data_IF_627006023033
#
_entry.id   IF_627006023033
#
_cell.length_a   1.000
_cell.length_b   1.000
_cell.length_c   1.000
_cell.angle_alpha   90.00
_cell.angle_beta   90.00
_cell.angle_gamma   90.00
#
_symmetry.space_group_name_H-M   'P 1'
#
loop_
_entity.id
_entity.type
_entity.pdbx_description
1 polymer ?
#
# COMPACT_ATOMS: atom_id res chain seq x y z
N UNK A 1 -22.04 25.70 44.71
CA UNK A 1 -22.63 25.31 43.49
C UNK A 1 -22.47 26.20 42.38
N UNK A 2 -22.37 27.47 42.02
CA UNK A 2 -21.70 27.98 41.22
C UNK A 2 -20.45 27.67 40.43
N UNK A 3 -19.61 27.51 41.37
CA UNK A 3 -18.28 27.39 41.14
C UNK A 3 -17.87 25.68 40.26
N UNK A 4 -18.72 25.01 41.20
CA UNK A 4 -18.62 23.61 40.37
C UNK A 4 -19.39 23.72 38.82
N UNK A 5 -20.26 24.23 38.51
CA UNK A 5 -21.18 24.03 37.17
C UNK A 5 -20.43 25.00 36.59
N UNK A 6 -19.37 26.50 36.65
CA UNK A 6 -18.41 26.90 35.96
C UNK A 6 -17.39 25.62 35.85
N UNK A 7 -16.64 24.61 36.44
CA UNK A 7 -15.68 23.44 35.95
C UNK A 7 -16.54 22.93 35.04
N UNK A 8 -17.57 22.06 35.76
CA UNK A 8 -17.97 21.18 34.30
C UNK A 8 -17.94 21.87 32.93
N UNK A 9 -18.59 22.92 32.93
CA UNK A 9 -18.85 23.52 31.40
C UNK A 9 -17.59 24.01 31.18
N UNK A 10 -16.92 24.45 31.57
CA UNK A 10 -15.19 24.36 30.83
C UNK A 10 -15.14 23.06 30.24
N UNK A 11 -15.20 21.80 31.37
CA UNK A 11 -14.55 20.60 31.01
C UNK A 11 -15.68 19.72 29.35
N UNK A 12 -16.92 20.22 29.27
CA UNK A 12 -17.43 20.38 28.89
C UNK A 12 -16.98 20.91 27.01
N UNK A 13 -16.16 22.13 27.21
CA UNK A 13 -15.84 22.75 25.79
C UNK A 13 -14.98 22.23 25.35
N UNK A 14 -14.04 21.87 26.27
CA UNK A 14 -12.20 21.28 25.80
C UNK A 14 -12.59 20.00 25.17
N UNK A 15 -14.09 19.23 25.03
CA UNK A 15 -14.19 18.10 24.55
C UNK A 15 -15.29 18.31 23.42
N UNK A 16 -14.91 19.91 23.25
CA UNK A 16 -15.69 20.38 21.19
C UNK A 16 -14.54 21.07 21.09
N UNK A 17 -13.28 20.62 21.03
CA UNK A 17 -12.56 20.77 19.75
C UNK A 17 -12.86 19.95 18.97
N UNK A 18 -13.19 19.72 18.13
CA UNK A 18 -14.06 19.57 16.60
C UNK A 18 -12.72 19.01 16.05
N UNK A 19 -12.49 17.65 15.80
CA UNK A 19 -12.06 16.48 15.43
C UNK A 19 -12.23 16.93 13.70
N UNK A 20 -10.99 17.95 13.25
CA UNK A 20 -11.10 18.75 11.94
C UNK A 20 -10.97 17.40 10.90
N UNK A 21 -12.07 16.86 10.49
CA UNK A 21 -11.86 16.13 9.33
C UNK A 21 -10.28 16.09 8.45
N UNK A 22 -9.42 15.66 8.73
CA UNK A 22 -8.11 15.66 8.01
C UNK A 22 -8.58 15.28 6.49
N UNK A 23 -7.71 16.17 5.68
CA UNK A 23 -7.55 15.85 4.14
C UNK A 23 -6.64 15.78 3.70
N UNK A 24 -6.63 14.98 2.34
CA UNK A 24 -5.29 14.43 1.76
C UNK A 24 -5.51 15.04 -0.17
N UNK A 25 -4.22 15.59 -0.21
CA UNK A 25 -3.47 16.14 -1.51
C UNK A 25 -2.68 15.16 -2.21
N UNK A 26 -3.03 14.57 -3.45
CA UNK A 26 -2.38 14.04 -4.15
C UNK A 26 -2.01 14.87 -5.27
N UNK A 27 -0.86 15.33 -5.55
CA UNK A 27 0.23 15.98 -6.01
C UNK A 27 0.67 15.28 -7.10
N UNK A 28 -0.01 14.81 -8.60
CA UNK A 28 0.66 14.24 -9.42
C UNK A 28 1.41 14.55 -10.65
N UNK A 29 2.34 13.95 -10.95
CA UNK A 29 3.26 14.26 -12.35
C UNK A 29 3.35 12.77 -13.16
N UNK A 30 3.54 13.63 -14.57
CA UNK A 30 4.13 12.66 -15.85
C UNK A 30 4.63 12.89 -16.50
N UNK A 31 5.58 12.69 -16.67
CA UNK A 31 6.94 13.11 -17.91
C UNK A 31 6.43 12.85 -19.31
N UNK A 32 5.84 12.29 -19.48
CA UNK A 32 5.31 11.85 -21.11
C UNK A 32 4.35 12.34 -21.72
N UNK A 33 4.38 13.25 -22.63
CA UNK A 33 3.30 14.29 -23.09
C UNK A 33 2.30 13.50 -23.72
N UNK A 34 2.04 12.27 -24.25
CA UNK A 34 1.13 11.39 -24.33
C UNK A 34 0.11 11.26 -23.84
N UNK A 35 0.57 11.47 -22.39
CA UNK A 35 -0.51 11.07 -21.54
C UNK A 35 -1.50 12.54 -21.64
N UNK A 36 -0.71 13.67 -21.80
CA UNK A 36 -2.33 14.72 -21.65
C UNK A 36 -3.12 14.75 -22.34
N UNK A 37 -3.84 15.08 -20.99
CA UNK A 37 -5.89 14.91 -21.52
C UNK A 37 -5.96 13.88 -21.10
N UNK A 38 -5.26 12.78 -21.42
CA UNK A 38 -5.95 11.64 -20.20
C UNK A 38 -6.22 11.19 -18.99
N UNK A 39 -6.83 10.60 -18.62
CA UNK A 39 -7.78 10.21 -17.31
C UNK A 39 -6.44 9.61 -16.21
N UNK A 40 -6.17 10.10 -15.51
CA UNK A 40 -5.59 8.84 -14.28
C UNK A 40 -6.75 8.47 -12.95
N UNK A 41 -6.87 7.83 -12.60
CA UNK A 41 -7.75 6.91 -12.10
C UNK A 41 -6.73 6.35 -10.55
N UNK A 42 -7.60 6.75 -9.70
CA UNK A 42 -7.86 6.47 -8.23
C UNK A 42 -8.86 5.47 -7.56
N UNK A 43 -7.82 4.16 -7.80
CA UNK A 43 -8.88 2.94 -7.43
C UNK A 43 -8.38 2.55 -6.20
N UNK A 44 -9.54 1.75 -6.04
CA UNK A 44 -9.32 0.61 -4.23
C UNK A 44 -8.99 -0.54 -4.52
N UNK A 45 -8.01 -0.88 -3.60
CA UNK A 45 -7.08 -2.01 -3.99
C UNK A 45 -8.45 -3.50 -4.11
N UNK A 46 -9.49 -3.34 -3.49
CA UNK A 46 -10.20 -4.51 -3.73
C UNK A 46 -11.36 -4.16 -4.80
N UNK A 47 -11.19 -3.39 -5.86
CA UNK A 47 -11.76 -3.14 -7.05
C UNK A 47 -11.66 -4.24 -7.95
N UNK A 48 -13.01 -4.90 -8.75
CA UNK A 48 -13.72 -4.76 -9.07
C UNK A 48 -14.88 -4.51 -8.28
N UNK A 49 -14.36 -5.15 -6.74
CA UNK A 49 -15.86 -5.82 -6.08
C UNK A 49 -16.49 -4.50 -5.81
N UNK A 50 -15.80 -3.64 -5.60
CA UNK A 50 -15.74 -1.93 -5.09
C UNK A 50 -15.69 -1.31 -6.21
N UNK A 51 -16.49 -0.54 -6.52
CA UNK A 51 -17.01 0.35 -8.04
C UNK A 51 -17.12 1.31 -7.44
N UNK A 52 -15.25 1.96 -6.29
CA UNK A 52 -14.93 2.80 -5.81
C UNK A 52 -13.56 3.44 -6.51
N UNK A 53 -14.34 4.24 -7.74
CA UNK A 53 -13.14 5.00 -8.45
C UNK A 53 -13.08 6.72 -8.21
N UNK A 54 -12.43 6.90 -8.24
CA UNK A 54 -12.23 8.71 -8.65
C UNK A 54 -11.05 8.44 -9.61
N UNK A 55 -11.42 9.87 -10.80
CA UNK A 55 -10.86 9.83 -11.37
C UNK A 55 -10.14 11.63 -11.86
N UNK A 56 -9.28 12.46 -12.85
CA UNK A 56 -8.96 13.64 -13.08
C UNK A 56 -8.03 13.08 -14.25
N UNK A 57 -8.16 14.26 -14.84
CA UNK A 57 -7.51 14.63 -16.27
C UNK A 57 -6.20 15.39 -15.84
N UNK A 58 -5.09 14.72 -16.62
CA UNK A 58 -3.89 15.35 -16.96
C UNK A 58 -3.59 16.36 -17.62
N UNK A 59 -3.30 17.53 -16.88
CA UNK A 59 -2.86 19.37 -17.90
C UNK A 59 -1.26 19.53 -17.67
N UNK A 60 -0.70 19.33 -18.78
CA UNK A 60 0.47 20.02 -19.05
C UNK A 60 1.08 18.86 -17.73
N UNK A 61 1.33 17.56 -17.60
CA UNK A 61 2.11 16.79 -17.23
C UNK A 61 1.47 16.56 -15.98
N UNK A 62 0.50 17.05 -15.20
CA UNK A 62 0.10 17.11 -13.68
C UNK A 62 -1.27 16.72 -13.51
N UNK A 63 -1.86 16.19 -12.23
CA UNK A 63 -2.52 16.15 -11.96
C UNK A 63 -3.02 16.02 -10.88
N UNK A 64 -3.96 16.07 -10.08
CA UNK A 64 -4.37 16.39 -8.51
C UNK A 64 -5.49 15.32 -8.48
N UNK A 65 -5.63 14.99 -6.87
CA UNK A 65 -6.96 14.69 -6.48
C UNK A 65 -6.51 15.24 -4.48
N UNK A 66 -8.19 15.39 -4.30
CA UNK A 66 -8.16 15.77 -2.62
C UNK A 66 -9.47 14.90 -2.52
N UNK A 67 -9.51 14.74 -0.92
CA UNK A 67 -10.93 14.36 -0.49
C UNK A 67 -9.97 14.09 1.41
N UNK A 68 -11.05 13.29 1.91
CA UNK A 68 -10.81 12.90 3.21
C UNK A 68 -9.90 11.89 3.54
N UNK A 69 -8.95 12.14 4.27
CA UNK A 69 -8.35 11.39 4.79
C UNK A 69 -8.23 10.11 5.73
N UNK A 70 -7.97 9.06 5.23
CA UNK A 70 -8.02 7.73 5.84
C UNK A 70 -6.63 6.78 5.94
N UNK A 71 -6.12 7.02 7.11
CA UNK A 71 -4.54 6.32 6.70
C UNK A 71 -4.76 4.65 6.57
N UNK A 72 -6.09 4.64 7.10
CA UNK A 72 -6.22 2.84 6.20
C UNK A 72 -6.40 2.32 4.75
N UNK A 73 -7.11 3.67 4.29
CA UNK A 73 -7.46 3.41 3.08
C UNK A 73 -5.89 3.53 1.67
N UNK A 74 -6.08 2.24 1.25
CA UNK A 74 -4.97 2.15 0.53
C UNK A 74 -5.22 2.59 -1.03
N UNK A 75 -4.83 3.02 -2.09
CA UNK A 75 -5.32 3.00 -3.61
C UNK A 75 -4.48 2.95 -4.66
N UNK A 76 -4.59 2.28 -5.68
CA UNK A 76 -3.61 2.76 -7.10
C UNK A 76 -4.49 3.88 -7.21
N UNK A 77 -3.59 4.41 -8.02
CA UNK A 77 -2.65 5.30 -8.86
C UNK A 77 -2.52 4.80 -10.57
N UNK A 78 -3.20 4.58 -11.67
CA UNK A 78 -3.27 4.31 -12.95
C UNK A 78 -4.33 4.80 -13.74
N UNK A 79 -3.25 4.42 -15.06
CA UNK A 79 -3.65 4.97 -16.43
C UNK A 79 -4.87 3.92 -17.00
N UNK A 80 -5.95 4.17 -17.84
CA UNK A 80 -6.82 3.31 -18.52
C UNK A 80 -5.52 2.39 -19.17
N UNK A 81 -6.36 0.88 -19.52
CA UNK A 81 -5.35 0.05 -20.11
C UNK A 81 -5.10 0.06 -21.60
N UNK A 82 -4.74 1.32 -22.12
CA UNK A 82 -4.50 1.37 -23.11
C UNK A 82 -2.94 1.68 -23.61
N UNK A 83 -2.56 1.41 -22.48
CA UNK A 83 -0.72 1.85 -22.58
C UNK A 83 -0.08 0.65 -21.49
N UNK A 84 0.04 -0.71 -21.78
CA UNK A 84 0.42 -1.49 -21.08
C UNK A 84 2.06 -1.45 -20.30
N UNK A 85 2.68 -0.76 -21.93
CA UNK A 85 4.03 -0.57 -21.34
C UNK A 85 4.80 0.53 -21.14
N UNK A 86 4.10 1.69 -20.76
CA UNK A 86 4.51 3.12 -20.07
C UNK A 86 4.16 3.47 -19.15
N UNK A 87 3.78 2.99 -18.25
CA UNK A 87 3.42 3.43 -16.86
C UNK A 87 3.15 2.36 -15.91
N UNK A 88 3.90 2.26 -14.87
CA UNK A 88 3.59 1.47 -13.86
C UNK A 88 2.70 2.32 -12.70
N UNK A 89 1.89 0.87 -12.46
CA UNK A 89 0.73 1.65 -11.18
C UNK A 89 1.08 1.54 -10.03
N UNK A 90 1.10 2.96 -9.17
CA UNK A 90 1.65 3.19 -8.62
C UNK A 90 0.32 3.27 -6.55
N UNK A 91 1.00 2.86 -5.96
CA UNK A 91 -0.05 2.53 -4.94
C UNK A 91 0.35 3.56 -3.92
N UNK A 92 -0.51 3.60 -3.01
CA UNK A 92 -0.43 5.50 -1.89
C UNK A 92 -1.40 5.26 -1.12
N UNK A 93 -1.33 5.49 0.10
CA UNK A 93 -1.74 5.69 1.55
C UNK A 93 -2.44 7.32 1.54
N UNK A 94 -3.99 7.28 1.69
CA UNK A 94 -4.44 8.51 2.09
C UNK A 94 -3.92 9.03 3.37
N UNK A 95 -3.62 9.38 3.93
CA UNK A 95 -2.98 9.57 5.31
C UNK A 95 -3.11 11.39 4.95
N UNK A 96 -3.36 11.64 5.77
CA UNK A 96 -3.58 13.14 5.82
C UNK A 96 -2.20 13.62 5.21
N UNK A 97 -1.95 15.12 4.93
CA UNK A 97 -1.27 15.75 4.19
C UNK A 97 -1.38 15.80 2.59
N UNK A 98 0.12 16.39 1.97
CA UNK A 98 0.57 16.42 1.04
C UNK A 98 1.17 14.99 -0.22
N UNK A 99 0.43 14.37 -0.56
CA UNK A 99 0.81 13.22 -1.56
C UNK A 99 1.30 13.91 -2.54
N UNK A 100 3.04 13.20 -3.02
CA UNK A 100 3.07 13.58 -3.91
C UNK A 100 3.34 12.55 -4.95
N UNK A 101 2.94 12.16 -6.52
CA UNK A 101 3.28 10.94 -7.03
C UNK A 101 3.72 11.80 -8.37
N UNK A 102 4.89 10.44 -8.59
CA UNK A 102 5.30 10.98 -9.88
C UNK A 102 5.10 9.09 -11.01
N UNK A 103 4.16 8.99 -11.83
CA UNK A 103 3.71 8.30 -12.54
C UNK A 103 4.87 8.20 -13.90
N UNK A 104 5.34 6.53 -13.96
CA UNK A 104 6.12 6.70 -15.37
C UNK A 104 6.24 5.32 -15.61
N UNK A 105 7.63 4.94 -15.99
CA UNK A 105 8.31 3.50 -16.08
C UNK A 105 8.53 2.78 -15.16
N UNK A 106 8.93 3.93 -14.00
CA UNK A 106 9.11 4.04 -12.80
C UNK A 106 8.42 4.54 -11.49
N UNK A 107 6.99 4.13 -11.08
CA UNK A 107 6.38 4.97 -10.36
C UNK A 107 6.76 5.19 -9.35
N UNK A 108 6.82 6.94 -8.54
CA UNK A 108 7.02 6.85 -7.04
C UNK A 108 6.38 7.53 -6.41
N UNK A 109 6.26 7.49 -5.30
CA UNK A 109 5.15 8.46 -3.71
C UNK A 109 5.55 8.68 -3.00
N UNK A 110 5.65 9.81 -2.28
CA UNK A 110 6.04 10.26 -1.04
C UNK A 110 5.43 11.85 -0.44
N UNK A 111 6.03 12.07 0.05
CA UNK A 111 5.37 13.65 0.99
C UNK A 111 4.53 13.16 2.30
N UNK A 112 4.52 11.63 2.22
CA UNK A 112 3.57 11.72 3.84
C UNK A 112 4.18 10.19 4.13
N UNK A 113 4.56 10.07 5.48
CA UNK A 113 4.99 8.95 6.45
C UNK A 113 4.66 7.76 6.05
N UNK A 114 3.62 7.32 5.36
CA UNK A 114 3.13 6.12 5.37
C UNK A 114 3.66 5.56 3.80
N UNK A 115 3.65 7.09 3.09
CA UNK A 115 3.98 6.44 1.35
C UNK A 115 5.10 7.08 1.78
N UNK A 116 6.15 7.57 2.22
CA UNK A 116 7.74 7.20 2.06
C UNK A 116 7.95 5.72 2.74
N UNK A 117 7.38 5.25 4.31
CA UNK A 117 7.43 3.62 4.11
C UNK A 117 7.05 2.71 3.01
N UNK A 118 6.05 3.18 2.07
CA UNK A 118 5.16 2.30 1.39
C UNK A 118 6.18 2.35 -0.14
N UNK A 119 6.68 3.62 -0.26
CA UNK A 119 7.94 3.58 -1.10
C UNK A 119 9.29 2.47 -0.97
N UNK A 120 9.94 3.11 0.19
CA UNK A 120 10.86 1.86 0.92
C UNK A 120 10.81 0.72 0.85
N UNK A 121 9.58 0.16 1.01
CA UNK A 121 9.06 -1.16 0.72
C UNK A 121 8.86 -1.44 -0.30
N UNK A 122 8.60 -1.15 -1.56
CA UNK A 122 8.02 -1.32 -3.49
C UNK A 122 9.79 -1.29 -3.11
N UNK A 123 10.56 -0.89 -3.02
CA UNK A 123 12.42 -0.65 -3.44
C UNK A 123 12.76 -2.04 -2.77
N UNK A 124 12.25 -2.57 -1.42
CA UNK A 124 12.87 -3.91 -0.98
C UNK A 124 12.16 -4.73 -1.86
N UNK A 125 11.07 -5.02 -2.09
CA UNK A 125 9.90 -5.85 -3.04
C UNK A 125 10.98 -6.09 -4.20
N UNK A 126 11.88 -4.93 -4.79
CA UNK A 126 11.94 -5.07 -6.04
C UNK A 126 13.25 -5.42 -6.37
N UNK A 127 14.31 -5.57 -5.47
CA UNK A 127 15.27 -5.97 -5.19
C UNK A 127 15.21 -7.42 -4.65
N UNK A 128 14.44 -7.65 -3.85
CA UNK A 128 13.89 -9.63 -3.40
C UNK A 128 13.45 -9.82 -4.63
N UNK A 129 12.50 -9.71 -5.37
CA UNK A 129 12.25 -10.06 -6.65
C UNK A 129 13.66 -10.07 -8.07
N UNK A 130 13.92 -9.30 -8.22
CA UNK A 130 15.90 -9.54 -8.93
C UNK A 130 16.27 -10.34 -8.69
N UNK A 131 16.57 -10.60 -7.30
CA UNK A 131 17.72 -12.22 -6.84
C UNK A 131 16.80 -13.26 -7.19
N UNK A 132 15.31 -12.96 -7.04
CA UNK A 132 14.32 -14.59 -7.17
C UNK A 132 14.16 -15.20 -8.41
N UNK A 133 14.27 -13.84 -9.24
CA UNK A 133 14.37 -14.31 -10.53
C UNK A 133 15.49 -14.47 -10.96
N UNK A 134 16.52 -13.72 -10.83
CA UNK A 134 18.23 -14.20 -11.07
C UNK A 134 18.64 -15.70 -10.81
N UNK A 135 18.21 -16.08 -9.79
CA UNK A 135 18.23 -17.45 -9.16
C UNK A 135 17.76 -18.67 -10.32
N UNK A 136 16.43 -18.00 -10.15
CA UNK A 136 15.22 -19.05 -11.16
C UNK A 136 16.03 -18.73 -12.52
N UNK A 137 16.47 -18.11 -12.94
CA UNK A 137 16.90 -18.27 -14.52
C UNK A 137 17.85 -18.88 -14.33
N UNK A 138 19.01 -18.46 -13.89
CA UNK A 138 20.48 -19.31 -12.95
C UNK A 138 19.79 -21.15 -13.06
N UNK A 139 18.95 -21.54 -12.48
CA UNK A 139 18.56 -22.95 -11.87
C UNK A 139 18.35 -23.58 -13.83
N UNK A 140 17.37 -22.80 -14.44
CA UNK A 140 16.92 -23.06 -15.66
C UNK A 140 17.98 -22.97 -17.04
N UNK A 141 19.05 -22.20 -16.74
CA UNK A 141 19.90 -21.76 -18.15
C UNK A 141 21.27 -23.67 -18.30
N UNK A 142 20.68 -24.76 -17.76
CA UNK A 142 21.18 -26.10 -17.97
C UNK A 142 22.89 -26.38 -17.59
N UNK A 143 23.17 -24.81 -17.57
CA UNK A 143 24.92 -25.23 -17.31
C UNK A 143 25.29 -24.66 -15.68
N UNK A 144 24.39 -25.41 -14.98
CA UNK A 144 25.24 -25.75 -13.85
C UNK A 144 24.82 -27.00 -13.29
N UNK A 145 25.79 -27.69 -12.40
CA UNK A 145 25.58 -28.69 -11.72
C UNK A 145 24.49 -29.19 -10.23
N UNK A 146 24.05 -30.24 -10.45
CA UNK A 146 22.95 -30.49 -9.49
C UNK A 146 23.76 -29.53 -8.09
N UNK A 147 24.69 -30.07 -7.53
CA UNK A 147 25.41 -29.40 -6.16
C UNK A 147 24.89 -27.97 -6.45
N UNK A 148 25.57 -27.42 -7.48
CA UNK A 148 25.28 -25.92 -7.60
C UNK A 148 23.37 -25.06 -7.15
N UNK A 149 22.66 -26.43 -8.17
CA UNK A 149 20.81 -25.73 -8.28
C UNK A 149 20.99 -25.93 -6.77
N UNK A 150 21.14 -27.15 -5.86
CA UNK A 150 20.55 -27.56 -4.60
C UNK A 150 20.89 -25.73 -3.41
N UNK A 151 22.39 -25.83 -3.55
CA UNK A 151 22.48 -24.32 -3.21
C UNK A 151 21.65 -23.31 -3.59
N UNK A 152 21.90 -23.11 -4.56
CA UNK A 152 20.73 -21.48 -5.31
C UNK A 152 19.46 -22.38 -4.83
N UNK A 153 18.66 -23.36 -4.69
CA UNK A 153 17.64 -23.58 -3.67
C UNK A 153 17.17 -22.90 -2.16
N UNK A 154 18.80 -23.89 -1.90
CA UNK A 154 18.42 -23.11 0.08
C UNK A 154 19.18 -21.64 0.08
N UNK A 155 19.81 -20.89 -0.77
CA UNK A 155 19.40 -19.62 -0.57
C UNK A 155 18.82 -18.77 -1.22
N UNK A 156 17.74 -19.36 -2.50
CA UNK A 156 16.62 -18.44 -2.52
C UNK A 156 15.23 -18.89 -1.12
N UNK A 157 15.42 -19.95 -0.55
CA UNK A 157 14.76 -20.19 0.34
C UNK A 157 14.59 -19.31 1.48
N UNK A 158 16.59 -19.33 2.12
CA UNK A 158 16.64 -18.51 3.34
C UNK A 158 16.52 -16.79 2.97
N UNK A 159 16.07 -16.25 1.59
CA UNK A 159 16.26 -14.84 1.24
C UNK A 159 14.27 -14.77 1.19
N UNK A 160 13.66 -15.88 1.30
CA UNK A 160 12.47 -15.73 1.32
C UNK A 160 11.75 -15.69 2.49
N UNK A 161 12.55 -16.50 3.77
CA UNK A 161 12.38 -16.15 4.75
C UNK A 161 12.43 -15.26 5.52
N UNK A 162 13.84 -14.44 4.89
CA UNK A 162 14.07 -13.80 6.12
C UNK A 162 13.30 -12.38 5.27
N UNK A 163 12.72 -12.51 3.88
CA UNK A 163 12.38 -11.46 3.30
C UNK A 163 10.70 -11.71 4.26
N UNK A 164 9.76 -12.55 4.19
CA UNK A 164 8.80 -12.98 5.10
C UNK A 164 8.81 -12.29 6.66
N UNK A 165 9.97 -12.20 7.11
CA UNK A 165 9.93 -11.94 8.69
C UNK A 165 10.07 -10.50 8.48
N UNK A 166 10.49 -9.77 7.73
CA UNK A 166 10.72 -8.29 7.28
C UNK A 166 9.76 -7.80 7.56
N UNK A 167 8.65 -8.61 6.33
CA UNK A 167 7.17 -8.09 6.42
C UNK A 167 6.39 -8.10 7.37
N UNK A 168 6.49 -9.43 8.16
CA UNK A 168 5.37 -9.60 9.63
C UNK A 168 6.16 -8.47 10.21
N UNK A 169 7.24 -7.81 10.28
CA UNK A 169 7.77 -7.20 11.49
C UNK A 169 6.86 -6.13 10.75
N UNK A 170 7.17 -5.31 9.69
CA UNK A 170 6.64 -4.13 8.88
C UNK A 170 4.91 -3.94 9.73
N UNK A 171 4.02 -5.03 9.04
CA UNK A 171 3.12 -4.97 9.56
C UNK A 171 2.73 -5.10 10.38
N UNK A 172 3.71 -5.72 11.58
CA UNK A 172 3.60 -5.35 13.28
C UNK A 172 3.45 -4.09 13.52
N UNK A 173 3.94 -3.53 12.98
CA UNK A 173 4.84 -1.93 13.24
C UNK A 173 3.65 -0.92 12.46
N UNK A 174 2.54 -1.25 11.50
CA UNK A 174 1.69 -0.94 10.93
C UNK A 174 0.48 -1.35 10.90
N UNK A 175 -0.26 -2.15 12.07
CA UNK A 175 -1.13 -3.16 11.95
C UNK A 175 -2.72 -2.42 12.30
N UNK A 176 -2.80 -0.71 12.63
CA UNK A 176 -3.51 0.06 12.58
C UNK A 176 -3.68 1.12 11.55
N UNK A 177 -2.93 0.55 10.19
CA UNK A 177 -2.94 1.26 8.86
C UNK A 177 -3.05 0.57 7.62
N UNK A 178 -2.95 1.53 6.82
CA UNK A 178 -3.14 0.45 5.42
C UNK A 178 -1.73 -0.11 4.68
N UNK A 179 -0.88 -0.23 5.32
CA UNK A 179 0.47 -0.27 5.10
C UNK A 179 -0.19 -2.06 5.63
N UNK A 180 -0.46 -2.08 6.73
CA UNK A 180 -0.68 -3.16 7.77
C UNK A 180 -1.38 -4.41 6.63
N UNK A 181 -2.66 -3.38 6.25
CA UNK A 181 -3.19 -4.21 5.71
C UNK A 181 -3.18 -4.86 4.63
N UNK A 182 -2.45 -3.91 3.51
CA UNK A 182 -2.11 -3.79 1.87
C UNK A 182 -0.58 -5.26 2.23
N UNK A 183 -0.04 -5.59 3.33
CA UNK A 183 0.99 -6.31 3.24
C UNK A 183 0.28 -7.88 4.13
N UNK A 184 -0.32 -7.40 4.83
CA UNK A 184 -1.32 -9.03 5.20
C UNK A 184 -1.87 -9.52 4.35
N UNK A 185 -2.63 -8.77 2.95
CA UNK A 185 -3.70 -9.67 2.27
C UNK A 185 -2.15 -9.64 1.27
N UNK A 186 -1.53 -9.19 0.62
CA UNK A 186 -0.65 -9.46 -0.25
C UNK A 186 0.17 -11.08 -0.01
N UNK A 187 0.32 -11.25 1.36
CA UNK A 187 1.28 -12.36 1.67
C UNK A 187 0.41 -13.17 2.32
N UNK A 188 -1.04 -12.98 2.72
CA UNK A 188 -1.99 -14.07 3.39
C UNK A 188 -1.13 -15.16 3.91
N UNK A 189 -1.40 -16.39 2.24
CA UNK A 189 -0.88 -17.00 2.11
C UNK A 189 0.98 -17.83 2.64
N UNK A 190 1.70 -16.53 2.46
CA UNK A 190 2.86 -17.21 3.38
C UNK A 190 3.01 -16.87 4.61
N UNK A 191 2.04 -16.02 5.18
CA UNK A 191 2.53 -15.77 6.27
C UNK A 191 1.60 -17.48 7.27
N UNK A 192 2.73 -17.96 8.39
CA UNK A 192 1.80 -19.10 8.84
C UNK A 192 0.85 -19.09 9.88
N UNK A 193 -0.19 -19.61 10.30
CA UNK A 193 -1.47 -19.73 10.52
C UNK A 193 -1.81 -18.99 12.03
N UNK A 194 -0.48 -18.92 12.96
CA UNK A 194 -0.27 -18.91 14.12
C UNK A 194 -0.04 -17.27 13.71
N UNK A 195 1.13 -16.80 13.36
CA UNK A 195 0.92 -15.48 13.06
C UNK A 195 -0.41 -14.46 12.65
N UNK A 196 -1.05 -15.18 11.45
CA UNK A 196 -1.88 -14.79 11.01
C UNK A 196 -3.00 -14.26 12.04
N UNK A 197 -3.08 -15.33 13.07
CA UNK A 197 -4.56 -15.36 14.08
C UNK A 197 -3.76 -14.28 15.07
N UNK A 198 -2.67 -13.85 15.32
CA UNK A 198 -2.12 -12.97 15.68
C UNK A 198 -2.48 -11.79 15.90
N UNK A 199 -2.12 -11.25 14.34
CA UNK A 199 -2.35 -10.46 13.53
C UNK A 199 -3.95 -10.13 13.47
N UNK A 200 -4.79 -11.23 13.36
CA UNK A 200 -6.33 -10.63 13.35
C UNK A 200 -6.62 -10.47 14.73
N UNK A 201 -6.44 -10.90 15.63
CA UNK A 201 -6.86 -10.70 17.01
C UNK A 201 -6.45 -9.39 17.37
N UNK A 202 -5.56 -8.78 16.89
CA UNK A 202 -4.91 -7.44 17.35
C UNK A 202 -5.80 -6.44 16.81
N UNK A 203 -6.43 -6.83 15.22
CA UNK A 203 -7.06 -5.66 14.62
C UNK A 203 -9.23 -5.82 14.33
N UNK A 204 -8.92 -7.11 14.61
CA UNK A 204 -10.58 -7.58 14.87
C UNK A 204 -10.96 -7.50 13.79
N UNK A 205 -12.22 -7.29 13.37
CA UNK A 205 -12.80 -7.32 12.07
C UNK A 205 -12.56 -6.45 11.30
N UNK A 206 -11.78 -5.27 11.50
CA UNK A 206 -11.06 -4.03 10.64
C UNK A 206 -10.54 -4.11 9.42
N UNK A 207 -9.76 -5.26 8.89
CA UNK A 207 -9.05 -5.73 7.54
C UNK A 207 -10.11 -6.43 6.91
N UNK A 208 -11.09 -7.08 6.81
CA UNK A 208 -12.12 -8.02 6.71
C UNK A 208 -13.41 -6.22 6.09
N UNK A 209 -13.70 -5.49 7.06
CA UNK A 209 -14.77 -4.77 6.95
C UNK A 209 -13.80 -3.67 5.51
N UNK A 210 -12.97 -3.36 5.60
CA UNK A 210 -11.73 -2.55 5.19
C UNK A 210 -11.53 -3.13 3.57
N UNK A 211 -11.39 -4.15 3.53
CA UNK A 211 -11.27 -4.56 2.21
C UNK A 211 -12.00 -6.32 2.06
N UNK A 212 -12.97 -6.38 0.62
CA UNK A 212 -13.43 -6.84 0.91
C UNK A 212 -13.21 -8.39 -0.17
N UNK A 213 -11.82 -8.39 -0.82
CA UNK A 213 -10.92 -9.24 -1.56
C UNK A 213 -10.32 -9.89 -0.32
N UNK A 214 -9.75 -9.43 0.62
CA UNK A 214 -9.47 -9.84 1.29
C UNK A 214 -10.29 -11.16 2.27
N UNK A 215 -11.79 -10.39 2.92
CA UNK A 215 -12.66 -11.34 2.69
C UNK A 215 -12.92 -12.26 2.10
N UNK A 216 -12.92 -12.26 0.64
CA UNK A 216 -13.56 -13.35 -0.09
C UNK A 216 -12.18 -14.32 -0.07
N UNK A 217 -11.06 -14.10 0.39
CA UNK A 217 -9.96 -14.99 0.02
C UNK A 217 -9.68 -15.67 1.54
N UNK A 218 -10.21 -15.63 2.42
CA UNK A 218 -10.12 -15.92 3.49
C UNK A 218 -11.31 -17.29 3.51
N UNK A 219 -12.34 -16.73 2.64
CA UNK A 219 -13.40 -17.75 3.05
C UNK A 219 -13.59 -18.95 1.74
N UNK A 220 -12.22 -19.64 0.97
CA UNK A 220 -11.78 -20.30 -0.34
C UNK A 220 -11.11 -21.14 0.56
#
# INVERSE_FOLDING_TARGET
>A
MKRYFLLIFTLFFVLLIACKKQTYRINGTVENEIFWGEKVYLVALDAPITKNVDSTVIKNGSFHFRGEADSMEVRILRFAPKFPDFVEDLVVVLEPGTINAQLGVISSGHGTRLNYKLHEWKINKARYDSIQWNISRLKKSGNITQGKKDSLTNHAKELSDIFLSENLYTINKNIHNGIGLLLFKLYYHAIPAEERNKILDKVGNIYFERDAQLRQQVQQ
#
